data_IF_881844263357
#
_entry.id   IF_881844263357
#
_cell.length_a   1.000
_cell.length_b   1.000
_cell.length_c   1.000
_cell.angle_alpha   90.00
_cell.angle_beta   90.00
_cell.angle_gamma   90.00
#
_symmetry.space_group_name_H-M   'P 1'
#
loop_
_entity.id
_entity.type
_entity.pdbx_description
1 polymer ?
#
# COMPACT_ATOMS: atom_id res chain seq x y z
N UNK A 1 4.63 -67.36 103.09
CA UNK A 1 4.21 -66.37 102.45
C UNK A 1 4.78 -65.08 102.36
N UNK A 2 5.65 -65.58 101.17
CA UNK A 2 5.81 -63.78 100.47
C UNK A 2 6.72 -64.31 99.48
N UNK A 3 5.93 -63.70 98.22
CA UNK A 3 5.92 -63.97 96.76
C UNK A 3 7.36 -63.20 96.06
N UNK A 4 8.34 -64.20 95.36
CA UNK A 4 9.09 -63.26 94.70
C UNK A 4 8.65 -62.92 93.66
N UNK A 5 8.92 -61.66 93.37
CA UNK A 5 8.40 -60.69 92.70
C UNK A 5 9.94 -60.27 91.68
N UNK A 6 10.38 -61.46 90.49
CA UNK A 6 11.55 -60.95 89.60
C UNK A 6 11.38 -60.11 89.41
N UNK A 7 12.93 -58.96 89.22
CA UNK A 7 12.56 -57.37 88.92
C UNK A 7 12.31 -57.44 86.87
N UNK A 8 12.42 -58.75 86.33
CA UNK A 8 12.12 -58.87 85.06
C UNK A 8 10.22 -58.32 84.89
N UNK A 9 9.78 -58.77 86.06
CA UNK A 9 8.08 -58.05 85.63
C UNK A 9 7.70 -57.07 85.53
N UNK A 10 8.35 -55.86 86.57
CA UNK A 10 8.45 -54.71 86.34
C UNK A 10 9.05 -53.77 85.00
N UNK A 11 10.03 -54.52 84.32
CA UNK A 11 10.66 -53.86 82.98
C UNK A 11 9.66 -54.28 82.10
N UNK A 12 9.09 -55.57 82.29
CA UNK A 12 8.29 -55.55 81.05
C UNK A 12 6.93 -54.79 81.28
N UNK A 13 6.47 -54.36 81.93
CA UNK A 13 5.05 -53.98 82.07
C UNK A 13 4.77 -52.15 81.63
N UNK A 14 6.39 -51.99 82.78
CA UNK A 14 6.51 -50.27 82.18
C UNK A 14 7.14 -50.30 80.61
N UNK A 15 7.85 -51.50 79.59
CA UNK A 15 7.78 -51.07 78.45
C UNK A 15 6.80 -51.12 78.05
N UNK A 16 5.53 -51.67 77.82
CA UNK A 16 4.56 -52.07 77.67
C UNK A 16 3.27 -50.89 77.34
N UNK A 17 3.40 -50.25 78.45
CA UNK A 17 3.01 -48.84 79.03
C UNK A 17 3.08 -48.04 77.94
N UNK A 18 4.35 -47.67 78.20
CA UNK A 18 5.38 -46.63 77.59
C UNK A 18 5.09 -46.85 75.82
N UNK A 19 4.88 -48.27 75.35
CA UNK A 19 5.12 -48.47 73.86
C UNK A 19 2.85 -48.23 73.31
N UNK A 20 2.25 -48.22 74.10
CA UNK A 20 1.13 -48.15 74.33
C UNK A 20 0.67 -46.63 73.66
N UNK A 21 1.70 -45.28 74.66
CA UNK A 21 1.32 -44.17 74.89
C UNK A 21 2.19 -43.53 73.38
N UNK A 22 3.28 -44.37 73.23
CA UNK A 22 3.79 -44.01 71.51
C UNK A 22 2.87 -43.99 70.74
N UNK A 23 2.19 -45.29 70.56
CA UNK A 23 1.33 -45.94 69.43
C UNK A 23 0.70 -44.62 69.44
N UNK A 24 -0.36 -44.25 70.43
CA UNK A 24 -1.26 -43.47 70.43
C UNK A 24 -0.92 -41.93 70.24
N UNK A 25 -0.09 -41.07 70.47
CA UNK A 25 1.27 -40.35 69.95
C UNK A 25 1.27 -39.76 68.86
N UNK A 26 1.36 -41.13 68.39
CA UNK A 26 1.58 -41.43 66.45
C UNK A 26 0.40 -41.51 65.81
N UNK A 27 -0.89 -41.85 66.22
CA UNK A 27 -2.04 -41.85 65.78
C UNK A 27 -2.72 -40.91 65.53
N UNK A 28 -2.27 -39.87 66.52
CA UNK A 28 -3.31 -38.82 66.89
C UNK A 28 -2.51 -37.85 65.85
N UNK A 29 -1.31 -37.56 65.81
CA UNK A 29 -0.57 -36.77 65.02
C UNK A 29 -0.66 -37.44 63.20
N UNK A 30 -0.59 -38.34 63.32
CA UNK A 30 -1.24 -39.09 62.01
C UNK A 30 -2.89 -38.36 61.49
N UNK A 31 -3.70 -38.30 62.53
CA UNK A 31 -5.07 -37.88 62.50
C UNK A 31 -5.12 -36.79 62.47
N UNK A 32 -4.42 -35.77 62.27
CA UNK A 32 -3.83 -34.16 62.65
C UNK A 32 -3.60 -33.99 61.31
N UNK A 33 -2.60 -34.57 60.76
CA UNK A 33 -2.07 -34.62 59.65
C UNK A 33 -3.19 -34.63 58.44
N UNK A 34 -4.14 -35.67 58.53
CA UNK A 34 -4.72 -36.12 57.84
C UNK A 34 -6.27 -34.80 57.99
N UNK A 35 -6.23 -34.63 58.81
CA UNK A 35 -7.34 -33.21 59.35
C UNK A 35 -6.40 -32.30 58.39
N UNK A 36 -5.37 -31.69 58.68
CA UNK A 36 -5.16 -30.64 57.82
C UNK A 36 -4.72 -30.87 56.17
N UNK A 37 -4.49 -32.05 56.17
CA UNK A 37 -4.74 -32.11 54.13
C UNK A 37 -6.00 -32.42 53.82
N UNK A 38 -7.14 -32.69 54.90
CA UNK A 38 -8.42 -32.57 54.13
C UNK A 38 -8.92 -31.20 54.16
N UNK A 39 -8.46 -30.23 54.52
CA UNK A 39 -8.86 -29.09 54.86
C UNK A 39 -7.81 -28.14 53.99
N UNK A 40 -6.84 -29.08 52.96
CA UNK A 40 -6.16 -28.58 51.98
C UNK A 40 -5.08 -28.25 52.31
N UNK A 41 -4.89 -28.07 53.57
CA UNK A 41 -3.22 -28.12 54.13
C UNK A 41 -2.30 -29.16 53.82
N UNK A 42 -1.15 -29.23 52.95
CA UNK A 42 -0.46 -29.80 53.05
C UNK A 42 1.27 -29.67 53.55
N UNK A 43 1.12 -28.64 54.34
CA UNK A 43 1.99 -28.71 55.20
C UNK A 43 2.91 -29.07 56.04
N UNK A 44 1.57 -29.61 56.79
CA UNK A 44 1.40 -30.51 58.11
C UNK A 44 2.25 -32.00 57.97
N UNK A 45 3.52 -32.11 59.13
CA UNK A 45 3.90 -33.40 58.93
C UNK A 45 3.39 -34.13 60.38
N UNK A 46 3.97 -35.45 60.48
CA UNK A 46 3.67 -36.33 61.24
C UNK A 46 5.50 -36.31 61.73
N UNK A 47 5.68 -36.57 63.24
CA UNK A 47 7.18 -36.23 63.29
C UNK A 47 7.24 -37.55 64.46
N UNK A 48 6.34 -38.05 64.75
CA UNK A 48 6.40 -39.60 65.63
C UNK A 48 7.32 -40.27 65.01
N UNK A 49 8.24 -40.95 65.96
CA UNK A 49 8.91 -41.98 65.34
C UNK A 49 8.65 -43.36 66.47
N UNK A 50 7.58 -44.26 66.35
CA UNK A 50 6.75 -45.47 67.35
C UNK A 50 7.97 -46.48 67.09
N UNK A 51 8.30 -47.00 67.76
CA UNK A 51 8.73 -48.28 68.14
C UNK A 51 8.27 -49.15 67.04
N UNK A 52 7.22 -49.42 67.03
CA UNK A 52 6.55 -50.29 65.96
C UNK A 52 6.77 -50.07 64.76
N UNK A 53 7.60 -50.65 63.87
CA UNK A 53 7.70 -50.67 62.63
C UNK A 53 6.60 -50.74 61.55
N UNK A 54 5.14 -51.36 61.48
CA UNK A 54 4.43 -50.62 60.83
C UNK A 54 3.68 -49.74 61.01
N UNK A 55 3.40 -48.71 62.60
CA UNK A 55 3.43 -47.70 62.89
C UNK A 55 4.19 -46.48 62.04
N UNK A 56 5.42 -46.44 62.26
CA UNK A 56 6.82 -45.78 61.62
C UNK A 56 6.55 -46.03 59.81
N UNK A 57 6.42 -47.11 59.42
CA UNK A 57 6.10 -46.97 58.10
C UNK A 57 5.07 -45.83 57.43
N UNK A 58 3.79 -46.15 58.27
CA UNK A 58 2.50 -45.55 58.13
C UNK A 58 2.51 -44.15 58.09
N UNK A 59 3.58 -43.59 58.77
CA UNK A 59 4.07 -42.23 59.02
C UNK A 59 5.05 -41.82 57.82
N UNK A 60 5.92 -42.69 57.50
CA UNK A 60 6.38 -42.25 56.70
C UNK A 60 5.76 -42.09 55.35
N UNK A 61 4.89 -42.84 54.87
CA UNK A 61 3.65 -43.25 54.08
C UNK A 61 2.78 -41.57 54.02
N UNK A 62 2.37 -41.42 55.22
CA UNK A 62 1.71 -40.02 54.98
C UNK A 62 2.47 -38.77 55.37
N UNK A 63 3.47 -39.06 55.19
CA UNK A 63 4.29 -37.73 54.96
C UNK A 63 4.66 -37.20 52.98
N UNK A 64 4.85 -38.45 52.82
CA UNK A 64 5.23 -39.44 50.92
C UNK A 64 3.77 -38.17 50.07
N UNK A 65 2.78 -38.77 50.70
CA UNK A 65 1.74 -38.83 50.47
C UNK A 65 1.34 -37.37 50.20
N UNK A 66 1.26 -36.40 51.24
CA UNK A 66 1.31 -35.24 51.83
C UNK A 66 2.42 -34.22 51.02
N UNK A 67 3.44 -34.63 50.88
CA UNK A 67 4.66 -34.00 49.79
C UNK A 67 4.35 -34.25 48.32
N UNK A 68 3.55 -35.25 47.93
CA UNK A 68 3.92 -35.22 46.62
C UNK A 68 2.38 -34.23 46.55
N UNK A 69 1.47 -34.45 47.15
CA UNK A 69 -0.01 -33.49 46.98
C UNK A 69 0.50 -31.82 47.29
N UNK A 70 1.53 -31.81 48.34
CA UNK A 70 1.83 -29.98 47.93
C UNK A 70 2.95 -29.92 47.01
N UNK A 71 3.31 -30.45 46.15
CA UNK A 71 4.24 -30.27 45.49
C UNK A 71 2.93 -30.27 43.99
N UNK A 72 2.44 -30.53 43.92
CA UNK A 72 1.22 -30.96 42.70
C UNK A 72 0.03 -29.68 43.01
N UNK A 73 0.05 -29.32 44.42
CA UNK A 73 -0.85 -28.24 44.20
C UNK A 73 0.30 -27.13 43.67
N UNK A 74 1.21 -26.88 43.89
CA UNK A 74 2.71 -25.95 44.02
C UNK A 74 2.30 -25.84 42.65
N UNK A 75 2.61 -26.92 41.62
CA UNK A 75 2.68 -26.71 40.33
C UNK A 75 1.17 -26.13 39.42
N UNK A 76 0.00 -26.51 40.35
CA UNK A 76 -0.99 -26.32 39.92
C UNK A 76 -1.38 -24.26 39.95
N UNK A 77 -0.62 -24.10 41.22
CA UNK A 77 -0.80 -22.74 41.39
C UNK A 77 -0.07 -21.88 40.27
N UNK A 78 1.14 -22.40 40.17
CA UNK A 78 1.96 -21.79 39.13
C UNK A 78 1.75 -21.58 37.81
N UNK A 79 1.12 -22.75 37.46
CA UNK A 79 0.34 -22.81 36.33
C UNK A 79 -1.12 -21.80 36.02
N UNK A 80 -1.76 -21.66 37.46
CA UNK A 80 -2.46 -20.63 36.90
C UNK A 80 -2.15 -19.21 37.26
N UNK A 81 -1.12 -18.95 37.41
CA UNK A 81 0.02 -17.84 37.02
C UNK A 81 0.04 -17.46 35.97
N UNK A 82 0.63 -18.44 35.48
CA UNK A 82 1.28 -18.46 33.90
C UNK A 82 0.23 -18.45 33.01
N UNK A 83 -1.25 -19.09 33.19
CA UNK A 83 -2.42 -18.72 32.16
C UNK A 83 -2.95 -16.98 32.77
N UNK A 84 -3.00 -16.74 33.29
CA UNK A 84 -3.37 -15.64 34.19
C UNK A 84 -2.68 -14.29 33.28
N UNK A 85 -1.42 -14.40 33.43
CA UNK A 85 -0.44 -13.33 32.64
C UNK A 85 -0.42 -13.66 31.40
N UNK A 86 -0.03 -15.01 30.57
CA UNK A 86 -0.74 -15.29 29.27
C UNK A 86 -1.83 -14.59 28.53
N UNK A 87 -3.25 -14.64 29.49
CA UNK A 87 -4.63 -14.20 29.61
C UNK A 87 -4.47 -12.20 29.41
N UNK A 88 -3.64 -11.92 29.78
CA UNK A 88 -3.58 -10.60 30.25
C UNK A 88 -2.45 -10.23 29.22
N UNK A 89 -1.64 -10.92 28.59
CA UNK A 89 -0.76 -10.67 27.45
C UNK A 89 -1.43 -10.95 26.32
N UNK A 90 -2.56 -11.64 25.98
CA UNK A 90 -3.47 -11.91 24.66
C UNK A 90 -4.23 -11.14 24.94
N UNK A 91 -4.75 -10.29 26.03
CA UNK A 91 -5.96 -9.03 25.91
C UNK A 91 -5.20 -8.08 25.16
N UNK A 92 -3.64 -7.83 25.95
CA UNK A 92 -3.06 -6.79 25.30
C UNK A 92 -2.50 -6.86 23.83
N UNK A 93 -2.23 -8.12 23.06
CA UNK A 93 -2.14 -8.16 21.73
C UNK A 93 -3.22 -8.36 21.00
N UNK A 94 -4.87 -8.23 21.50
CA UNK A 94 -5.69 -8.41 20.79
C UNK A 94 -6.64 -6.79 21.06
N UNK A 95 -6.19 -5.86 22.27
CA UNK A 95 -6.44 -4.37 21.59
C UNK A 95 -5.48 -3.94 20.81
N UNK A 96 -4.39 -3.84 20.91
CA UNK A 96 -3.02 -3.65 19.61
C UNK A 96 -3.97 -3.74 18.29
N UNK A 97 -4.46 -5.16 18.12
CA UNK A 97 -4.69 -5.78 16.76
C UNK A 97 -5.94 -4.79 16.25
N UNK A 98 -6.97 -4.62 17.16
CA UNK A 98 -7.83 -3.92 16.81
C UNK A 98 -7.38 -2.43 16.69
N UNK A 99 -6.25 -1.99 17.31
CA UNK A 99 -6.08 -0.49 17.15
C UNK A 99 -5.11 -0.29 15.53
N UNK A 100 -4.28 -1.21 15.24
CA UNK A 100 -3.86 -1.53 13.97
C UNK A 100 -4.77 -2.12 12.48
N UNK A 101 -6.12 -3.09 13.32
CA UNK A 101 -7.35 -2.55 11.88
C UNK A 101 -8.02 -1.21 11.81
N UNK A 102 -8.06 -0.82 13.03
CA UNK A 102 -8.80 0.54 12.98
C UNK A 102 -8.07 1.77 12.06
N UNK A 103 -6.53 1.97 12.01
CA UNK A 103 -5.85 2.32 10.92
C UNK A 103 -5.64 1.95 9.56
N UNK A 104 -5.80 0.37 9.63
CA UNK A 104 -6.10 -0.11 7.93
C UNK A 104 -7.37 0.18 7.56
N UNK A 105 -8.49 0.06 8.11
CA UNK A 105 -10.12 0.60 8.01
C UNK A 105 -9.93 1.90 7.22
N UNK A 106 -9.18 3.28 8.25
CA UNK A 106 -9.06 4.48 8.11
C UNK A 106 -7.75 4.74 6.66
N UNK A 107 -7.30 3.94 6.18
CA UNK A 107 -6.63 3.94 4.99
C UNK A 107 -7.47 3.27 3.73
N UNK A 108 -7.80 2.41 4.03
CA UNK A 108 -8.69 2.00 2.83
C UNK A 108 -10.23 2.93 2.57
N UNK A 109 -10.74 3.00 3.35
CA UNK A 109 -11.63 4.85 3.35
C UNK A 109 -10.52 5.77 2.04
N UNK A 110 -9.45 6.28 3.28
CA UNK A 110 -8.61 6.84 2.33
C UNK A 110 -8.24 6.81 0.95
N UNK A 111 -7.78 5.59 0.56
CA UNK A 111 -7.75 4.73 -0.92
C UNK A 111 -9.32 4.93 -1.72
N UNK A 112 -10.03 4.60 -1.05
CA UNK A 112 -11.41 4.54 -2.19
C UNK A 112 -11.78 5.73 -2.31
N UNK A 113 -12.12 6.96 -1.04
CA UNK A 113 -11.73 8.53 -1.61
C UNK A 113 -10.87 9.09 -2.59
N UNK A 114 -9.53 8.56 -2.56
CA UNK A 114 -8.57 8.97 -3.64
C UNK A 114 -8.88 8.17 -5.01
N UNK A 115 -9.53 7.30 -5.01
CA UNK A 115 -9.81 6.52 -6.40
C UNK A 115 -11.43 6.94 -7.04
N UNK A 116 -11.66 7.57 -6.57
CA UNK A 116 -12.92 8.35 -6.72
C UNK A 116 -12.94 9.71 -7.15
N UNK A 117 -11.89 10.40 -6.44
CA UNK A 117 -10.99 12.03 -7.10
C UNK A 117 -10.59 11.66 -8.90
N UNK A 118 -10.20 10.00 -8.40
CA UNK A 118 -9.17 9.43 -9.83
C UNK A 118 -9.44 8.77 -11.24
N UNK A 119 -10.90 8.76 -10.60
CA UNK A 119 -12.52 8.59 -11.63
C UNK A 119 -12.61 10.03 -12.23
N UNK A 120 -12.60 11.14 -11.85
CA UNK A 120 -13.22 11.91 -12.50
C UNK A 120 -11.72 12.60 -13.15
N UNK A 121 -10.92 12.37 -12.45
CA UNK A 121 -9.24 13.68 -13.27
C UNK A 121 -9.31 12.78 -14.67
N UNK A 122 -9.63 11.63 -14.85
CA UNK A 122 -9.52 10.33 -16.14
C UNK A 122 -10.48 10.51 -16.54
N UNK A 123 -11.52 10.75 -16.65
CA UNK A 123 -12.86 11.57 -17.24
C UNK A 123 -12.48 12.95 -17.97
N UNK A 124 -11.90 13.79 -16.53
CA UNK A 124 -11.53 15.20 -17.36
C UNK A 124 -10.26 15.04 -18.59
N UNK A 125 -9.74 14.11 -18.45
CA UNK A 125 -8.40 14.33 -19.45
C UNK A 125 -8.25 13.36 -20.27
N UNK A 126 -9.61 12.86 -20.30
CA UNK A 126 -10.35 11.75 -21.51
C UNK A 126 -11.04 13.13 -22.43
N UNK A 127 -11.71 13.84 -21.64
CA UNK A 127 -12.51 14.95 -22.45
C UNK A 127 -11.80 15.96 -23.25
N UNK A 128 -10.41 16.53 -22.51
CA UNK A 128 -9.32 17.32 -22.48
C UNK A 128 -8.52 16.37 -24.46
N UNK A 129 -8.65 14.90 -24.16
CA UNK A 129 -7.80 14.60 -25.53
C UNK A 129 -9.02 14.54 -26.64
N UNK A 130 -10.27 14.57 -26.20
CA UNK A 130 -11.30 14.30 -27.45
C UNK A 130 -11.42 15.76 -27.71
N UNK A 131 -11.10 17.15 -27.03
CA UNK A 131 -10.90 18.45 -27.83
C UNK A 131 -9.81 18.52 -28.27
N UNK A 132 -8.54 18.04 -28.32
CA UNK A 132 -7.21 17.78 -28.90
C UNK A 132 -7.11 17.66 -30.07
N UNK A 133 -8.15 16.22 -30.07
CA UNK A 133 -8.43 15.58 -31.24
C UNK A 133 -8.89 16.21 -32.26
N UNK A 134 -9.89 17.24 -31.33
CA UNK A 134 -10.79 18.06 -32.35
C UNK A 134 -10.38 19.02 -33.15
N UNK A 135 -9.20 19.54 -32.33
CA UNK A 135 -8.30 20.70 -32.80
C UNK A 135 -7.23 19.99 -33.92
N UNK A 136 -6.85 18.74 -33.98
CA UNK A 136 -5.90 18.40 -34.52
C UNK A 136 -6.52 17.96 -36.26
N UNK A 137 -8.26 17.71 -36.21
CA UNK A 137 -8.66 17.75 -37.28
C UNK A 137 -9.04 19.46 -38.11
N UNK A 138 -9.11 19.99 -37.12
CA UNK A 138 -9.29 21.25 -37.56
C UNK A 138 -8.10 21.74 -38.31
N UNK A 139 -7.05 21.81 -37.50
CA UNK A 139 -5.95 22.30 -38.20
C UNK A 139 -5.56 21.22 -39.84
N UNK A 140 -5.60 20.08 -39.92
CA UNK A 140 -5.62 19.45 -40.71
C UNK A 140 -6.91 19.76 -42.08
N UNK A 141 -7.72 20.29 -42.11
CA UNK A 141 -8.48 20.87 -42.77
C UNK A 141 -8.08 22.22 -43.42
N UNK A 142 -7.81 23.02 -42.11
CA UNK A 142 -6.98 24.05 -42.66
C UNK A 142 -5.78 24.07 -43.40
N UNK A 143 -4.98 22.96 -42.86
CA UNK A 143 -3.91 23.04 -43.99
C UNK A 143 -4.13 22.13 -45.27
N UNK A 144 -5.14 21.26 -45.46
CA UNK A 144 -5.63 20.95 -46.63
C UNK A 144 -5.97 22.49 -47.71
N UNK A 145 -7.11 23.40 -46.93
CA UNK A 145 -7.30 24.38 -47.42
C UNK A 145 -6.42 25.28 -48.45
N UNK A 146 -5.69 25.45 -46.87
CA UNK A 146 -4.18 26.15 -47.74
C UNK A 146 -3.87 25.95 -48.84
N UNK A 147 -3.50 24.69 -49.03
CA UNK A 147 -2.94 23.74 -50.08
C UNK A 147 -3.68 23.72 -51.15
N UNK A 148 -4.99 23.86 -51.15
CA UNK A 148 -6.09 24.39 -52.55
C UNK A 148 -5.48 25.96 -53.02
N UNK A 149 -5.72 26.63 -51.83
CA UNK A 149 -5.03 27.94 -52.24
C UNK A 149 -3.91 28.49 -52.71
N UNK A 150 -2.86 27.69 -52.40
CA UNK A 150 -1.35 28.28 -52.87
C UNK A 150 -1.38 27.49 -54.47
N UNK A 151 -2.40 26.44 -54.39
CA UNK A 151 -2.37 25.93 -55.95
C UNK A 151 -3.03 26.48 -56.99
N UNK A 152 -4.31 27.62 -56.52
CA UNK A 152 -5.22 28.07 -57.26
C UNK A 152 -4.15 29.56 -57.91
N UNK A 153 -3.80 30.21 -56.30
CA UNK A 153 -2.55 31.02 -56.70
C UNK A 153 -1.39 30.70 -57.25
N UNK A 154 -0.80 29.95 -57.95
CA UNK A 154 -0.14 29.59 -58.30
C UNK A 154 -0.44 29.42 -59.93
N UNK A 155 -1.73 28.56 -60.36
CA UNK A 155 -2.20 28.96 -61.49
C UNK A 155 -2.53 30.30 -62.20
N UNK A 156 -3.17 31.01 -61.18
CA UNK A 156 -3.06 32.28 -61.31
C UNK A 156 -2.43 33.55 -62.07
N UNK A 157 -0.95 33.00 -61.10
CA UNK A 157 -0.20 33.73 -61.35
C UNK A 157 1.09 33.23 -62.70
N UNK A 158 0.36 32.24 -63.16
CA UNK A 158 0.92 31.57 -64.33
C UNK A 158 0.13 32.24 -65.62
N UNK A 159 -0.85 32.61 -65.40
CA UNK A 159 -2.18 32.83 -65.98
C UNK A 159 -1.74 34.63 -66.20
N UNK A 160 -1.41 35.25 -65.60
CA UNK A 160 -0.87 36.41 -65.20
C UNK A 160 0.18 36.73 -65.48
N UNK A 161 1.18 35.92 -65.48
CA UNK A 161 2.87 35.90 -66.71
C UNK A 161 2.45 35.81 -68.04
N UNK A 162 1.64 34.65 -68.50
CA UNK A 162 1.17 34.65 -70.11
C UNK A 162 0.61 35.70 -70.30
N UNK A 163 0.01 36.75 -69.62
CA UNK A 163 -0.99 37.61 -70.04
C UNK A 163 0.42 39.23 -69.93
N UNK A 164 1.41 39.12 -69.38
CA UNK A 164 2.36 40.00 -69.40
C UNK A 164 3.25 39.97 -70.75
N UNK A 165 3.26 38.29 -71.04
CA UNK A 165 4.18 38.18 -71.71
C UNK A 165 3.42 38.51 -73.05
N UNK A 166 2.26 38.63 -73.36
CA UNK A 166 1.36 38.89 -74.57
C UNK A 166 1.59 40.33 -74.46
N UNK A 167 1.01 41.48 -73.50
CA UNK A 167 1.09 42.73 -73.36
C UNK A 167 2.79 43.36 -74.22
N UNK A 168 3.89 42.46 -73.76
CA UNK A 168 5.07 42.80 -74.03
C UNK A 168 4.89 42.82 -75.35
N UNK A 169 4.55 41.29 -76.25
CA UNK A 169 4.76 41.31 -77.64
C UNK A 169 3.94 42.88 -78.56
N UNK A 170 2.65 42.67 -77.66
CA UNK A 170 2.12 44.33 -77.99
C UNK A 170 2.43 45.45 -78.57
N UNK A 171 3.50 45.70 -77.17
CA UNK A 171 3.99 47.31 -77.00
C UNK A 171 5.28 47.02 -77.92
N UNK A 172 6.03 46.15 -78.38
CA UNK A 172 6.76 45.60 -79.32
C UNK A 172 6.49 45.69 -80.63
N UNK A 173 5.05 45.27 -81.09
CA UNK A 173 4.48 46.27 -82.40
C UNK A 173 4.16 47.09 -82.48
N UNK A 174 3.48 47.60 -81.64
CA UNK A 174 3.03 49.46 -81.35
C UNK A 174 4.57 50.36 -81.34
N UNK A 175 5.53 49.46 -80.80
CA UNK A 175 6.75 50.42 -81.23
C UNK A 175 7.14 50.05 -82.71
N UNK A 176 7.67 49.19 -82.95
CA UNK A 176 7.91 48.87 -84.45
C UNK A 176 6.26 49.75 -85.39
N UNK A 177 5.66 49.95 -85.40
CA UNK A 177 4.73 50.44 -86.04
C UNK A 177 4.39 52.03 -85.80
N UNK A 178 5.06 52.99 -84.83
CA UNK A 178 5.40 54.13 -84.59
C UNK A 178 6.24 54.16 -85.45
N UNK A 179 7.73 53.27 -85.61
CA UNK A 179 9.24 53.73 -86.27
C UNK A 179 8.46 53.66 -87.95
N UNK A 180 7.95 52.34 -88.20
CA UNK A 180 7.37 53.03 -89.27
C UNK A 180 6.56 54.13 -89.92
N UNK A 181 5.59 54.66 -89.25
CA UNK A 181 4.92 55.78 -89.24
C UNK A 181 5.48 57.03 -89.72
N UNK A 182 6.97 56.99 -88.20
CA UNK A 182 8.04 58.09 -88.24
C UNK A 182 8.55 58.21 -90.12
N UNK A 183 9.03 56.98 -90.23
CA UNK A 183 9.68 57.26 -91.43
C UNK A 183 8.92 57.05 -92.83
N UNK A 184 7.61 56.85 -92.76
CA UNK A 184 6.71 57.27 -93.64
C UNK A 184 6.44 59.07 -93.71
N UNK A 185 6.36 59.46 -92.54
CA UNK A 185 6.56 61.09 -92.23
C UNK A 185 7.16 61.49 -92.92
N UNK A 186 8.82 61.13 -92.44
CA UNK A 186 9.89 61.95 -93.13
C UNK A 186 10.11 61.63 -94.65
N UNK A 187 9.44 60.72 -95.46
CA UNK A 187 9.55 59.97 -96.67
C UNK A 187 8.65 61.50 -97.36
N UNK A 188 7.25 61.20 -96.84
CA UNK A 188 6.45 62.22 -97.13
C UNK A 188 6.72 63.48 -97.09
N UNK A 189 7.85 64.37 -96.30
CA UNK A 189 8.27 65.80 -96.01
C UNK A 189 9.28 65.86 -97.00
N UNK A 190 10.11 64.32 -97.25
CA UNK A 190 11.12 65.00 -98.40
C UNK A 190 10.42 65.03 -99.84
N UNK A 191 9.23 64.39 -100.25
CA UNK A 191 8.29 64.50 -101.28
C UNK A 191 7.89 65.87 -101.42
N UNK A 192 7.88 66.32 -100.28
CA UNK A 192 6.67 67.42 -100.50
C UNK A 192 8.09 68.90 -100.72
N UNK A 193 8.78 68.21 -100.48
CA UNK A 193 10.51 69.55 -100.74
C UNK A 193 10.36 69.27 -102.19
N UNK A 194 10.82 68.32 -102.34
CA UNK A 194 10.89 68.18 -103.77
C UNK A 194 10.10 68.44 -104.92
N UNK A 195 8.62 68.13 -104.66
CA UNK A 195 7.57 69.20 -105.56
C UNK A 195 7.77 70.54 -105.41
N UNK A 196 7.96 71.38 -104.09
CA UNK A 196 8.16 72.68 -104.02
C UNK A 196 9.38 72.89 -104.74
N UNK A 197 10.80 72.25 -104.85
CA UNK A 197 11.78 72.65 -106.20
C UNK A 197 11.44 72.75 -107.47
N UNK A 198 10.12 71.65 -108.02
CA UNK A 198 9.53 71.70 -109.30
C UNK A 198 9.08 72.75 -109.90
N UNK A 199 8.34 73.36 -108.09
CA UNK A 199 7.30 74.12 -108.87
C UNK A 199 7.97 75.75 -109.23
N UNK A 200 8.41 75.64 -107.54
CA UNK A 200 9.65 76.82 -108.43
C UNK A 200 10.56 76.65 -109.96
N UNK A 201 11.03 75.33 -110.36
CA UNK A 201 11.92 75.34 -111.55
C UNK A 201 10.46 75.94 -112.71
N UNK A 202 9.60 75.28 -112.67
CA UNK A 202 8.49 75.73 -113.63
C UNK A 202 7.86 77.34 -114.10
N UNK A 203 8.12 77.91 -112.94
CA UNK A 203 7.79 79.34 -112.68
C UNK A 203 8.82 80.23 -112.68
N UNK A 204 9.98 79.88 -112.61
CA UNK A 204 11.58 80.37 -113.36
C UNK A 204 11.58 80.69 -114.47
#
# INVERSE_FOLDING_TARGET
MNSFTSPADSESVGRTDRSDTETKAAINEIQTVLEHAAEGDFTARADASPDDPQLAHTVGLLNEVVESLEHTFATVDRFADDVTETSQEATRGIEDVRQESQVVRQSTETISEATDDQETHVESVSSEMANVSATIEEVTATADDVAEQSEEMADRGREGGKAAERAVEELDRIETGVSEARETATHLTDQTAEIDEVVDFIFS
#
